data_IF_234348364915
#
_entry.id   IF_234348364915
#
_cell.length_a   1.000
_cell.length_b   1.000
_cell.length_c   1.000
_cell.angle_alpha   90.00
_cell.angle_beta   90.00
_cell.angle_gamma   90.00
#
_symmetry.space_group_name_H-M   'P 1'
#
loop_
_entity.id
_entity.type
_entity.pdbx_description
1 polymer ?
#
# COMPACT_ATOMS: atom_id res chain seq x y z
N UNK A 1 -2.05 5.04 -10.46
CA UNK A 1 -1.68 6.51 -9.84
C UNK A 1 -2.51 6.16 -8.71
N UNK A 2 -2.30 6.60 -7.30
CA UNK A 2 -0.40 5.87 -6.74
C UNK A 2 -0.69 4.55 -6.13
N UNK A 3 0.28 3.81 -6.03
CA UNK A 3 0.76 3.11 -5.21
C UNK A 3 0.29 2.88 -3.86
N UNK A 4 1.19 4.09 -3.47
CA UNK A 4 1.73 4.69 -1.79
C UNK A 4 1.24 5.91 -1.85
N UNK A 5 0.37 6.48 -1.23
CA UNK A 5 -0.07 7.97 -1.49
C UNK A 5 -1.29 7.71 -0.02
N UNK A 6 -1.03 8.98 1.05
CA UNK A 6 -1.32 9.33 1.92
C UNK A 6 -2.64 9.58 1.90
N UNK A 7 -2.68 10.72 0.93
CA UNK A 7 -4.46 10.71 0.86
C UNK A 7 -5.38 8.99 -0.48
N UNK A 8 -6.69 9.39 0.32
CA UNK A 8 -7.66 8.24 -0.47
C UNK A 8 -6.98 7.15 0.49
N UNK A 9 -6.26 6.95 1.46
CA UNK A 9 -5.76 5.65 2.29
C UNK A 9 -6.64 5.06 2.97
N UNK A 10 -6.81 3.87 2.86
CA UNK A 10 -7.80 3.06 4.28
C UNK A 10 -7.45 3.27 5.99
N UNK A 11 -8.32 3.81 6.76
CA UNK A 11 -8.00 4.65 7.80
C UNK A 11 -7.42 3.68 8.40
N UNK A 12 -7.75 2.20 8.47
CA UNK A 12 -7.64 1.02 8.88
C UNK A 12 -5.28 0.74 8.62
N UNK A 13 -5.18 1.44 7.37
CA UNK A 13 -3.96 0.88 6.86
C UNK A 13 -2.72 1.30 7.81
N UNK A 14 -2.26 2.03 8.83
CA UNK A 14 -1.47 2.31 9.35
C UNK A 14 -1.79 2.31 10.83
N UNK A 15 -2.87 1.83 10.90
CA UNK A 15 -3.07 1.60 12.76
C UNK A 15 -3.83 -0.07 12.77
N UNK A 16 -3.36 -0.18 13.76
CA UNK A 16 -4.27 -1.70 14.70
C UNK A 16 -5.27 -1.43 15.13
N UNK A 17 -5.97 -2.45 15.52
CA UNK A 17 -7.78 -2.43 16.46
C UNK A 17 -7.68 -1.34 17.07
N UNK A 18 -6.94 -0.83 17.99
CA UNK A 18 -7.05 -0.03 19.22
C UNK A 18 -6.78 1.45 18.41
N UNK A 19 -6.49 1.68 17.29
CA UNK A 19 -6.11 3.02 16.69
C UNK A 19 -4.85 3.18 16.94
N UNK A 20 -3.72 2.57 17.39
CA UNK A 20 -2.47 2.75 17.44
C UNK A 20 -1.70 3.19 15.79
N UNK A 21 -0.73 3.59 15.73
CA UNK A 21 0.13 3.03 15.07
C UNK A 21 0.76 1.58 14.77
N UNK A 22 0.70 1.03 13.98
CA UNK A 22 1.37 -0.34 13.65
C UNK A 22 3.25 -0.19 13.80
N UNK A 23 3.77 -0.92 13.83
CA UNK A 23 5.30 -0.68 13.67
C UNK A 23 5.65 -0.66 12.66
N UNK A 24 6.92 -0.30 12.52
CA UNK A 24 7.76 -0.25 11.44
C UNK A 24 7.49 -1.26 10.12
N UNK A 25 7.74 -2.70 10.34
CA UNK A 25 7.80 -3.79 10.09
C UNK A 25 6.30 -4.68 9.26
N UNK A 26 5.52 -4.24 10.36
CA UNK A 26 3.88 -4.53 9.79
C UNK A 26 3.91 -3.46 8.77
N UNK A 27 3.82 -2.45 8.64
CA UNK A 27 3.80 -1.36 7.74
C UNK A 27 4.28 -1.78 6.44
N UNK A 28 5.67 -1.92 6.57
CA UNK A 28 6.34 -2.52 5.29
C UNK A 28 5.81 -4.02 4.93
N UNK A 29 5.30 -4.66 5.67
CA UNK A 29 5.08 -5.87 5.42
C UNK A 29 3.45 -5.87 4.43
N UNK A 30 2.48 -4.63 5.03
CA UNK A 30 1.48 -4.15 4.20
C UNK A 30 1.91 -3.73 3.35
N UNK A 31 2.48 -2.92 3.11
CA UNK A 31 2.76 -2.62 1.69
C UNK A 31 3.68 -2.89 0.93
N UNK A 32 4.52 -3.86 1.07
CA UNK A 32 4.94 -5.28 0.15
C UNK A 32 3.76 -5.71 -0.24
N UNK A 33 2.54 -6.30 0.66
CA UNK A 33 1.43 -7.47 -0.06
C UNK A 33 0.89 -6.02 -0.99
N UNK A 34 0.52 -5.08 -0.39
CA UNK A 34 -0.51 -4.49 -1.44
C UNK A 34 0.02 -3.68 -2.96
N UNK A 35 1.66 -3.57 -2.93
CA UNK A 35 2.15 -3.71 -4.37
C UNK A 35 2.22 -4.90 -4.60
N UNK A 36 2.78 -6.05 -3.97
CA UNK A 36 2.90 -7.21 -4.81
C UNK A 36 1.43 -7.72 -5.49
N UNK A 37 0.48 -8.00 -5.07
CA UNK A 37 -1.20 -7.78 -5.00
C UNK A 37 -1.54 -7.18 -6.69
N UNK A 38 -1.35 -5.91 -6.48
CA UNK A 38 -1.78 -4.98 -7.13
C UNK A 38 -0.66 -4.95 -8.84
N UNK A 39 0.54 -4.58 -8.71
CA UNK A 39 1.27 -4.65 -9.43
C UNK A 39 1.68 -6.36 -10.48
N UNK A 40 1.37 -7.54 -9.39
CA UNK A 40 0.99 -8.57 -9.96
C UNK A 40 -0.01 -9.15 -10.85
N UNK A 41 -1.35 -8.72 -10.13
CA UNK A 41 -2.44 -9.04 -11.18
C UNK A 41 -2.65 -8.11 -12.27
N UNK A 42 -1.84 -7.07 -12.49
CA UNK A 42 -2.01 -5.89 -14.05
C UNK A 42 -0.63 -6.00 -14.59
N UNK A 43 0.13 -7.15 -14.16
CA UNK A 43 1.89 -7.41 -14.95
C UNK A 43 1.16 -7.24 -16.25
N UNK A 44 2.50 -6.89 -17.03
CA UNK A 44 2.18 -6.68 -18.57
C UNK A 44 1.15 -5.52 -19.28
N UNK A 45 0.20 -5.65 -18.56
CA UNK A 45 -0.98 -4.86 -19.05
C UNK A 45 -0.59 -2.96 -19.05
N UNK A 46 -0.82 -2.65 -17.81
CA UNK A 46 -0.35 -1.51 -17.21
C UNK A 46 1.51 -0.93 -17.47
N UNK A 47 1.51 -0.39 -18.47
CA UNK A 47 2.71 0.58 -19.14
C UNK A 47 3.37 1.63 -17.75
N UNK A 48 2.92 2.04 -16.82
CA UNK A 48 3.28 2.81 -16.01
C UNK A 48 2.90 3.52 -14.77
N UNK A 49 3.59 3.01 -13.75
CA UNK A 49 3.03 3.16 -12.20
C UNK A 49 3.48 4.34 -11.48
N UNK A 50 2.70 5.07 -11.01
CA UNK A 50 3.36 6.25 -9.97
C UNK A 50 3.37 5.31 -8.79
N UNK A 51 4.46 5.05 -8.23
CA UNK A 51 4.89 3.98 -7.16
C UNK A 51 4.23 5.09 -5.62
N UNK A 52 4.76 6.03 -5.43
CA UNK A 52 4.86 6.97 -4.35
C UNK A 52 4.55 7.94 -5.11
N UNK A 53 3.41 8.70 -4.57
CA UNK A 53 2.78 10.37 -4.70
C UNK A 53 2.82 10.84 -3.64
#
# INVERSE_FOLDING_TARGET
HGLVWHSQLAPWFCVDSAGKNVSPEVLKQRMKEHISTIVGRYKGRIHGWDVVN
#
